data_IF_585490381164
#
_entry.id   IF_585490381164
#
_cell.length_a   1.000
_cell.length_b   1.000
_cell.length_c   1.000
_cell.angle_alpha   90.00
_cell.angle_beta   90.00
_cell.angle_gamma   90.00
#
_symmetry.space_group_name_H-M   'P 1'
#
loop_
_entity.id
_entity.type
_entity.pdbx_description
1 polymer ?
#
# COMPACT_ATOMS: atom_id res chain seq x y z
N UNK A 1 23.62 -2.61 -14.17
CA UNK A 1 24.97 -3.67 -14.83
C UNK A 1 26.12 -2.86 -14.88
N UNK A 2 27.04 -3.23 -14.40
CA UNK A 2 28.31 -4.46 -13.67
C UNK A 2 28.94 -3.86 -12.66
N UNK A 3 29.49 -4.84 -11.99
CA UNK A 3 29.95 -4.84 -10.43
C UNK A 3 29.30 -5.22 -8.80
N UNK A 4 28.63 -6.22 -9.24
CA UNK A 4 28.08 -7.09 -7.99
C UNK A 4 27.98 -8.84 -8.62
N UNK A 5 29.02 -9.30 -8.96
CA UNK A 5 28.69 -10.44 -9.15
C UNK A 5 30.60 -10.98 -8.93
N UNK A 6 31.35 -11.30 -8.03
CA UNK A 6 32.08 -12.13 -7.81
C UNK A 6 32.57 -12.53 -6.52
N UNK A 7 31.92 -13.31 -6.02
CA UNK A 7 32.24 -13.80 -4.22
C UNK A 7 31.44 -15.44 -3.84
N UNK A 8 31.93 -16.18 -4.63
CA UNK A 8 31.36 -17.69 -4.43
C UNK A 8 31.78 -18.47 -5.58
N UNK A 9 32.92 -19.54 -4.65
CA UNK A 9 33.58 -20.52 -4.83
C UNK A 9 34.69 -20.82 -5.56
N UNK A 10 35.44 -21.06 -4.30
CA UNK A 10 36.52 -22.04 -4.49
C UNK A 10 36.92 -23.24 -3.38
N UNK A 11 36.75 -24.41 -3.55
CA UNK A 11 37.13 -25.67 -2.36
C UNK A 11 38.56 -25.85 -2.57
N UNK A 12 39.32 -26.01 -1.40
CA UNK A 12 40.32 -27.07 -1.22
C UNK A 12 41.52 -26.85 -0.52
N UNK A 13 42.16 -27.86 0.56
CA UNK A 13 43.12 -27.80 1.40
C UNK A 13 43.73 -26.46 2.35
N UNK A 14 43.28 -26.54 3.25
CA UNK A 14 43.65 -25.82 4.70
C UNK A 14 45.20 -25.88 4.63
N UNK A 15 46.52 -25.23 4.79
CA UNK A 15 47.16 -24.78 5.27
C UNK A 15 46.89 -23.61 6.36
N UNK A 16 47.02 -23.91 7.68
CA UNK A 16 47.02 -22.70 8.90
C UNK A 16 47.78 -21.85 8.48
N UNK A 17 47.30 -20.42 8.32
CA UNK A 17 48.47 -19.25 8.51
C UNK A 17 47.79 -18.66 9.53
N UNK A 18 48.86 -18.55 10.87
CA UNK A 18 48.64 -17.71 12.12
C UNK A 18 48.93 -15.89 11.54
N UNK A 19 48.42 -15.35 11.14
CA UNK A 19 48.52 -14.10 10.90
C UNK A 19 48.30 -13.03 11.70
N UNK A 20 49.39 -12.70 13.04
CA UNK A 20 49.30 -12.18 14.19
C UNK A 20 49.73 -10.24 13.38
N UNK A 21 48.69 -9.41 14.24
CA UNK A 21 48.53 -8.14 13.30
C UNK A 21 49.19 -7.47 14.62
N UNK A 22 49.93 -6.60 14.59
CA UNK A 22 50.54 -5.82 15.77
C UNK A 22 50.13 -4.24 15.10
N UNK A 23 49.34 -3.61 15.60
CA UNK A 23 48.63 -1.72 15.50
C UNK A 23 49.70 -1.38 16.36
N UNK A 24 50.83 -0.36 15.72
CA UNK A 24 51.44 0.31 16.40
C UNK A 24 50.94 1.82 15.86
N UNK A 25 50.28 2.76 17.20
CA UNK A 25 49.88 3.69 16.55
C UNK A 25 51.46 5.07 16.96
N UNK A 26 51.65 5.58 16.02
CA UNK A 26 52.71 6.56 15.97
C UNK A 26 51.97 8.41 15.66
N UNK A 27 52.10 8.92 17.00
CA UNK A 27 51.49 10.33 16.45
C UNK A 27 52.20 11.17 16.19
N UNK A 28 52.51 11.56 15.45
CA UNK A 28 53.43 12.54 14.33
C UNK A 28 52.88 14.26 14.41
N UNK A 29 53.11 15.30 15.12
CA UNK A 29 52.61 16.28 15.40
C UNK A 29 53.22 17.03 14.62
N UNK A 30 52.89 17.44 13.19
CA UNK A 30 53.47 19.10 12.04
C UNK A 30 52.27 20.07 12.12
N UNK A 31 52.42 21.19 12.57
CA UNK A 31 51.71 22.41 12.21
C UNK A 31 50.93 22.26 10.51
N UNK A 32 49.44 22.55 10.82
CA UNK A 32 48.36 22.70 9.92
C UNK A 32 48.16 21.10 9.52
N UNK A 33 46.61 20.69 9.83
CA UNK A 33 46.10 20.10 9.49
C UNK A 33 45.93 18.04 10.08
N UNK A 34 44.76 18.53 11.15
CA UNK A 34 44.30 16.89 11.87
C UNK A 34 44.06 15.78 11.18
N UNK A 35 45.00 14.69 10.24
CA UNK A 35 44.74 13.57 10.55
C UNK A 35 45.54 12.36 10.45
N UNK A 36 44.97 11.79 11.00
CA UNK A 36 45.58 10.07 11.83
C UNK A 36 45.85 9.61 10.59
N UNK A 37 47.42 9.51 9.98
CA UNK A 37 47.61 8.05 9.82
C UNK A 37 47.43 6.85 10.38
N UNK A 38 46.89 5.83 10.40
CA UNK A 38 47.12 4.23 10.88
C UNK A 38 47.83 3.49 9.82
N UNK A 39 49.08 2.78 10.14
CA UNK A 39 49.35 1.96 9.38
C UNK A 39 49.85 0.75 10.19
N UNK A 40 48.76 -0.33 9.20
CA UNK A 40 49.31 -1.85 9.82
C UNK A 40 50.24 -2.67 9.14
N UNK A 41 50.95 -3.27 9.73
CA UNK A 41 52.48 -3.49 9.45
C UNK A 41 51.76 -5.01 9.65
N UNK A 42 51.56 -6.04 9.42
CA UNK A 42 51.72 -7.69 9.36
C UNK A 42 52.79 -7.77 9.12
N UNK A 43 53.49 -9.23 10.30
CA UNK A 43 54.60 -10.06 9.78
C UNK A 43 53.92 -11.68 9.43
N UNK A 44 54.31 -11.96 8.26
CA UNK A 44 53.49 -13.42 7.98
C UNK A 44 55.01 -14.03 8.36
N UNK A 45 54.56 -15.04 9.33
CA UNK A 45 55.09 -16.27 9.86
C UNK A 45 55.15 -17.19 9.32
N UNK A 46 55.73 -18.24 8.71
CA UNK A 46 55.38 -19.57 8.04
C UNK A 46 55.93 -20.70 8.85
N UNK A 47 55.61 -21.80 9.07
CA UNK A 47 55.41 -22.41 9.97
C UNK A 47 55.70 -24.07 9.71
N UNK A 48 57.02 -24.57 8.85
CA UNK A 48 57.18 -26.21 8.71
C UNK A 48 57.95 -26.92 9.56
N UNK A 49 57.62 -27.80 9.93
CA UNK A 49 58.55 -28.59 10.69
C UNK A 49 58.99 -28.12 12.28
N UNK A 50 58.60 -27.12 13.04
CA UNK A 50 59.01 -26.73 14.08
C UNK A 50 60.35 -25.73 13.83
N UNK A 51 60.52 -25.24 13.18
CA UNK A 51 61.51 -24.20 12.73
C UNK A 51 60.77 -22.95 12.11
N UNK A 52 60.81 -21.73 12.82
CA UNK A 52 60.68 -19.89 11.71
C UNK A 52 61.94 -20.54 10.74
N UNK A 53 61.73 -20.08 9.62
CA UNK A 53 62.43 -19.53 8.60
C UNK A 53 61.77 -18.61 7.69
N UNK A 54 62.33 -17.05 7.58
CA UNK A 54 62.29 -16.16 6.51
C UNK A 54 60.95 -15.40 6.86
N UNK A 55 60.87 -13.97 6.98
CA UNK A 55 59.69 -13.43 7.29
C UNK A 55 59.93 -12.41 6.09
N UNK A 56 58.53 -11.95 5.23
CA UNK A 56 58.38 -11.19 4.52
C UNK A 56 57.43 -10.04 4.73
N UNK A 57 57.66 -9.18 4.76
CA UNK A 57 57.16 -7.63 4.98
C UNK A 57 55.82 -7.23 4.05
N UNK A 58 54.65 -7.39 4.14
CA UNK A 58 53.38 -6.77 3.26
C UNK A 58 52.94 -5.53 3.76
N UNK A 59 53.30 -4.53 3.24
CA UNK A 59 52.85 -3.37 3.74
C UNK A 59 51.72 -2.95 2.68
N UNK A 60 50.48 -3.24 3.54
CA UNK A 60 49.15 -2.61 3.32
C UNK A 60 48.57 -1.31 3.25
N UNK A 61 48.36 -0.38 2.50
CA UNK A 61 48.03 0.63 2.33
C UNK A 61 46.40 1.20 2.60
N UNK A 62 45.83 1.09 3.24
CA UNK A 62 44.57 1.68 3.47
C UNK A 62 44.38 2.70 3.81
N UNK A 63 43.79 3.72 2.33
CA UNK A 63 43.35 4.86 2.69
C UNK A 63 41.62 4.97 2.85
N UNK A 64 41.51 5.53 3.54
CA UNK A 64 40.36 5.76 4.86
C UNK A 64 39.69 7.17 4.44
N UNK A 65 38.74 6.89 3.68
CA UNK A 65 37.84 7.97 3.10
C UNK A 65 37.74 8.42 3.90
N UNK A 66 37.22 9.80 3.82
CA UNK A 66 36.35 10.79 5.35
C UNK A 66 34.91 10.51 5.91
N UNK A 67 35.11 10.77 6.82
CA UNK A 67 33.57 9.97 7.75
C UNK A 67 32.35 10.69 6.98
N UNK A 68 32.78 11.59 6.04
CA UNK A 68 31.07 11.88 5.06
C UNK A 68 30.25 10.52 4.16
N UNK A 69 31.17 9.62 4.66
CA UNK A 69 30.65 8.17 3.29
C UNK A 69 29.95 7.64 4.56
N UNK A 70 29.91 7.97 5.75
CA UNK A 70 29.65 6.81 6.70
C UNK A 70 27.98 7.93 7.54
N UNK A 71 28.21 8.88 7.12
CA UNK A 71 26.83 9.84 7.46
C UNK A 71 26.12 9.75 6.05
N UNK A 72 26.77 9.67 4.86
CA UNK A 72 25.92 9.51 3.69
C UNK A 72 25.40 8.75 3.75
N UNK A 73 25.80 7.25 4.08
CA UNK A 73 25.18 5.94 4.08
C UNK A 73 24.31 5.49 5.31
N UNK A 74 24.58 6.69 6.19
CA UNK A 74 23.49 6.78 7.34
C UNK A 74 21.87 7.53 7.07
N UNK A 75 22.55 8.57 5.97
CA UNK A 75 21.55 9.23 5.64
C UNK A 75 20.84 8.69 4.67
N UNK A 76 21.32 8.15 3.71
CA UNK A 76 20.77 6.91 2.55
C UNK A 76 20.45 5.72 3.39
N UNK A 77 20.30 5.47 4.48
CA UNK A 77 19.40 4.29 5.17
C UNK A 77 18.55 4.85 5.75
N UNK A 78 18.45 5.97 6.39
CA UNK A 78 17.20 6.83 6.99
C UNK A 78 16.50 7.09 6.22
N UNK A 79 16.87 7.37 4.96
CA UNK A 79 15.77 7.78 3.92
C UNK A 79 15.22 6.46 3.31
N UNK A 80 15.43 5.21 3.31
CA UNK A 80 14.93 4.18 3.10
C UNK A 80 13.51 3.79 3.66
N UNK A 81 13.51 4.39 4.73
CA UNK A 81 13.35 3.63 5.86
C UNK A 81 11.41 4.11 6.14
N UNK A 82 10.65 4.96 5.43
CA UNK A 82 9.64 5.29 5.46
C UNK A 82 8.67 5.05 4.18
N UNK A 83 7.80 4.45 4.01
CA UNK A 83 6.89 3.81 3.67
C UNK A 83 6.34 5.52 2.99
N UNK A 84 6.24 5.42 1.49
CA UNK A 84 6.21 6.82 1.01
C UNK A 84 5.70 6.57 0.23
N UNK A 85 4.75 5.79 -0.81
CA UNK A 85 4.02 5.37 -1.82
C UNK A 85 2.78 5.14 -1.28
N UNK A 86 1.51 5.14 -1.62
CA UNK A 86 -0.19 4.96 -0.98
C UNK A 86 0.14 3.30 -1.54
N UNK A 87 0.56 2.72 -2.81
CA UNK A 87 0.77 1.38 -2.75
C UNK A 87 2.01 0.78 -2.48
N UNK A 88 1.94 -0.45 -1.72
CA UNK A 88 3.33 -0.89 -0.35
C UNK A 88 4.01 -1.87 -1.85
N UNK A 89 5.12 -2.16 -1.83
CA UNK A 89 5.24 -3.73 -2.05
C UNK A 89 5.63 -4.69 -0.78
N UNK A 90 5.14 -5.80 -0.42
CA UNK A 90 5.29 -6.88 0.23
C UNK A 90 6.81 -7.16 0.75
N UNK A 91 7.51 -6.78 -0.33
CA UNK A 91 9.65 -6.54 0.40
C UNK A 91 9.30 -5.51 0.79
N UNK A 92 8.86 -3.62 0.12
CA UNK A 92 8.97 -2.61 1.12
C UNK A 92 8.45 -2.93 2.70
N UNK A 93 7.25 -3.21 3.19
CA UNK A 93 6.37 -3.38 4.15
C UNK A 93 7.33 -4.70 5.26
N UNK A 94 7.39 -5.57 5.10
CA UNK A 94 8.33 -6.50 5.43
C UNK A 94 9.44 -5.96 6.32
N UNK A 95 10.58 -5.18 5.20
CA UNK A 95 11.39 -4.35 5.47
C UNK A 95 10.97 -3.22 6.52
N UNK A 96 10.29 -2.98 6.29
CA UNK A 96 9.90 -1.23 6.91
C UNK A 96 9.05 -2.28 8.97
N UNK A 97 8.86 -3.07 8.63
CA UNK A 97 8.45 -4.41 10.32
C UNK A 97 9.14 -4.54 10.67
N UNK A 98 10.15 -4.99 10.18
CA UNK A 98 11.66 -5.52 10.83
C UNK A 98 12.31 -4.37 11.39
N UNK A 99 12.33 -3.57 11.42
CA UNK A 99 12.82 -1.84 11.83
C UNK A 99 11.68 -1.22 12.91
N UNK A 100 10.65 -1.54 12.09
CA UNK A 100 9.73 -1.14 13.63
C UNK A 100 9.77 -1.64 14.25
N UNK A 101 10.00 -3.11 14.58
CA UNK A 101 10.35 -3.78 16.02
C UNK A 101 11.36 -3.73 16.56
N UNK A 102 12.13 -2.98 16.35
CA UNK A 102 13.15 -2.29 17.35
C UNK A 102 13.03 -0.96 18.42
N UNK A 103 13.02 -2.02 19.44
CA UNK A 103 12.37 -0.87 20.50
C UNK A 103 12.80 0.56 21.27
N UNK A 104 13.91 1.19 20.02
CA UNK A 104 14.96 2.18 20.11
C UNK A 104 14.44 2.83 18.51
N UNK A 105 13.70 2.75 17.91
CA UNK A 105 13.24 3.26 16.63
C UNK A 105 12.34 4.72 16.88
N UNK A 106 12.63 5.82 16.82
CA UNK A 106 11.80 6.75 16.95
C UNK A 106 10.77 7.11 15.92
N UNK A 107 10.65 6.44 14.94
CA UNK A 107 10.34 5.97 13.70
C UNK A 107 8.10 5.73 14.08
N UNK A 108 7.27 6.18 13.54
CA UNK A 108 5.90 5.89 14.08
C UNK A 108 5.33 4.63 13.47
N UNK A 109 4.74 3.67 14.83
CA UNK A 109 4.42 2.59 14.26
C UNK A 109 3.87 2.22 13.78
N UNK A 110 3.78 1.26 12.50
CA UNK A 110 3.32 0.45 11.45
C UNK A 110 2.83 -0.78 11.87
N UNK A 111 1.00 -0.43 11.35
CA UNK A 111 0.01 -1.17 11.73
C UNK A 111 -0.38 -1.94 10.82
N UNK A 112 -0.25 -3.05 10.51
CA UNK A 112 -0.70 -4.16 9.07
C UNK A 112 -2.54 -4.13 9.61
N UNK A 113 -3.41 -3.62 8.72
CA UNK A 113 -4.67 -3.75 8.87
C UNK A 113 -5.40 -4.60 7.85
N UNK A 114 -5.79 -5.84 8.25
CA UNK A 114 -6.82 -6.25 7.57
C UNK A 114 -8.19 -5.70 7.19
N UNK A 115 -8.70 -5.53 6.44
CA UNK A 115 -9.68 -5.09 5.40
C UNK A 115 -10.20 -6.22 4.97
N UNK A 116 -10.09 -7.65 5.38
CA UNK A 116 -10.76 -8.91 3.95
C UNK A 116 -12.07 -8.79 4.07
N UNK A 117 -12.64 -8.82 2.88
CA UNK A 117 -14.21 -9.02 2.75
C UNK A 117 -14.69 -9.41 1.47
N UNK A 118 -16.05 -9.76 1.74
CA UNK A 118 -16.22 -10.88 0.43
C UNK A 118 -17.78 -10.12 0.04
N UNK A 119 -17.94 -10.32 -1.23
CA UNK A 119 -19.37 -10.50 -1.82
C UNK A 119 -20.74 -11.15 -0.93
N UNK A 120 -21.89 -10.83 -0.23
CA UNK A 120 -22.53 -11.69 -0.11
C UNK A 120 -22.90 -13.25 -0.16
N UNK A 121 -22.55 -13.62 -2.07
CA UNK A 121 -22.93 -14.69 -2.17
C UNK A 121 -21.42 -15.09 -2.62
N UNK A 122 -20.31 -14.99 -1.73
CA UNK A 122 -19.55 -16.26 -2.31
C UNK A 122 -19.01 -16.54 -1.35
N UNK A 123 -19.84 -16.63 -0.40
CA UNK A 123 -19.83 -17.79 1.24
C UNK A 123 -18.45 -17.90 2.00
N UNK A 124 -17.32 -17.30 1.66
CA UNK A 124 -16.41 -16.96 2.53
C UNK A 124 -16.60 -15.37 3.52
N UNK A 125 -16.07 -15.93 4.89
CA UNK A 125 -16.45 -15.01 6.05
C UNK A 125 -14.40 -14.04 5.51
N UNK A 126 -15.03 -12.66 6.28
CA UNK A 126 -13.67 -11.92 6.16
C UNK A 126 -13.04 -11.91 7.22
N UNK A 127 -13.65 -12.14 8.72
CA UNK A 127 -13.03 -12.67 9.98
C UNK A 127 -12.73 -13.81 9.69
N UNK A 128 -12.99 -15.01 9.40
CA UNK A 128 -12.40 -16.40 9.03
C UNK A 128 -11.29 -16.29 8.37
N UNK A 129 -11.44 -15.47 7.52
CA UNK A 129 -10.08 -15.47 6.31
C UNK A 129 -8.97 -15.05 7.36
N UNK A 130 -8.88 -13.58 7.17
CA UNK A 130 -8.50 -13.02 8.57
C UNK A 130 -7.93 -14.43 10.00
N UNK A 131 -8.34 -14.71 10.64
CA UNK A 131 -8.12 -15.89 11.64
C UNK A 131 -7.41 -16.91 11.32
N UNK A 132 -7.36 -17.22 10.05
CA UNK A 132 -6.78 -18.34 9.59
C UNK A 132 -4.92 -18.09 9.19
N UNK A 133 -5.31 -17.41 8.12
CA UNK A 133 -3.85 -16.39 8.30
C UNK A 133 -3.97 -14.98 7.54
N UNK A 134 -3.19 -13.82 8.91
CA UNK A 134 -2.74 -12.69 8.78
C UNK A 134 -1.41 -12.12 9.08
N UNK A 135 -0.94 -10.89 8.81
CA UNK A 135 0.29 -10.66 8.85
C UNK A 135 0.64 -10.12 10.07
N UNK A 136 1.64 -10.54 10.59
CA UNK A 136 1.94 -10.57 12.03
C UNK A 136 1.68 -9.29 13.02
N UNK A 137 0.93 -9.20 14.08
CA UNK A 137 0.89 -8.05 14.91
C UNK A 137 -0.92 -7.22 14.06
N UNK A 138 -1.23 -8.15 13.14
CA UNK A 138 -2.22 -7.30 12.33
C UNK A 138 -3.25 -6.95 13.15
N UNK A 139 -4.20 -6.11 13.07
CA UNK A 139 -5.52 -6.01 13.87
C UNK A 139 -6.90 -6.19 12.64
N UNK A 140 -7.78 -6.24 12.80
CA UNK A 140 -8.91 -6.89 11.69
C UNK A 140 -10.13 -5.57 11.26
N UNK A 141 -10.20 -4.91 10.47
CA UNK A 141 -10.86 -3.82 10.20
C UNK A 141 -12.05 -4.58 9.71
N UNK A 142 -13.42 -4.62 10.33
CA UNK A 142 -14.56 -5.06 10.03
C UNK A 142 -15.54 -3.86 9.12
N UNK A 143 -15.17 -4.34 7.45
CA UNK A 143 -15.65 -2.96 6.80
C UNK A 143 -17.55 -3.17 6.92
N UNK A 144 -18.19 -4.14 7.58
CA UNK A 144 -19.36 -4.13 7.93
C UNK A 144 -20.32 -3.56 8.97
N UNK A 145 -18.81 -3.18 10.16
CA UNK A 145 -19.19 -2.83 11.56
C UNK A 145 -18.64 -1.31 11.31
N UNK A 146 -17.62 -1.29 10.80
CA UNK A 146 -17.43 0.34 10.58
C UNK A 146 -17.86 1.04 9.51
N UNK A 147 -19.30 1.24 9.44
CA UNK A 147 -20.12 1.83 8.36
C UNK A 147 -20.83 2.75 9.33
N UNK A 148 -22.20 3.85 8.12
CA UNK A 148 -23.29 4.11 8.77
C UNK A 148 -24.53 2.95 9.09
N UNK A 149 -24.62 2.29 9.86
CA UNK A 149 -25.97 1.54 10.03
C UNK A 149 -27.04 2.28 9.98
N UNK A 150 -27.47 3.86 9.96
CA UNK A 150 -28.49 4.47 9.67
C UNK A 150 -29.20 3.98 8.27
N UNK A 151 -27.69 4.43 7.08
CA UNK A 151 -28.37 4.22 6.26
C UNK A 151 -28.77 2.72 5.56
N UNK A 152 -30.24 3.24 4.40
CA UNK A 152 -30.37 1.83 4.05
C UNK A 152 -29.21 1.43 3.44
N UNK A 153 -28.50 2.20 2.52
CA UNK A 153 -27.37 1.40 1.50
C UNK A 153 -26.11 1.07 2.67
N UNK A 154 -25.86 -0.27 1.10
CA UNK A 154 -24.55 -0.94 2.09
C UNK A 154 -22.89 -0.02 1.73
N UNK A 155 -22.11 -0.55 3.24
CA UNK A 155 -20.63 0.06 2.99
C UNK A 155 -20.49 1.84 3.00
N UNK A 156 -21.81 2.71 3.64
CA UNK A 156 -21.62 3.71 3.89
C UNK A 156 -20.66 4.37 4.60
N UNK A 157 -19.68 5.10 4.82
CA UNK A 157 -19.41 5.78 5.19
C UNK A 157 -19.93 6.02 6.71
N UNK A 158 -18.99 5.39 7.60
CA UNK A 158 -19.17 5.92 9.00
C UNK A 158 -19.71 7.30 9.14
N UNK A 159 -20.22 7.76 10.61
CA UNK A 159 -19.97 8.89 11.22
C UNK A 159 -18.76 9.43 11.85
N UNK A 160 -17.78 10.78 11.70
CA UNK A 160 -16.61 10.58 12.73
C UNK A 160 -16.70 10.02 13.81
N UNK A 161 -17.63 10.08 14.82
CA UNK A 161 -17.25 9.92 15.50
C UNK A 161 -17.11 8.19 15.93
N UNK A 162 -17.90 7.77 14.93
CA UNK A 162 -18.24 5.74 14.88
C UNK A 162 -16.91 5.62 14.20
N UNK A 163 -16.54 5.77 13.26
CA UNK A 163 -15.20 5.87 13.08
C UNK A 163 -13.47 5.99 13.67
N UNK A 164 -13.90 6.75 14.60
CA UNK A 164 -12.77 7.56 15.81
C UNK A 164 -13.31 5.82 16.85
N UNK A 165 -14.01 5.82 17.47
CA UNK A 165 -14.47 4.66 18.06
C UNK A 165 -13.57 3.56 17.22
N UNK A 166 -14.04 3.34 16.22
CA UNK A 166 -13.51 2.16 15.71
C UNK A 166 -11.55 1.82 15.70
N UNK A 167 -11.28 3.55 15.19
CA UNK A 167 -10.19 3.47 15.57
C UNK A 167 -9.04 3.50 16.90
N UNK A 168 -9.98 3.05 17.99
CA UNK A 168 -9.64 3.29 19.41
C UNK A 168 -9.74 1.89 19.65
N UNK A 169 -10.31 1.35 19.25
CA UNK A 169 -10.47 -0.27 19.50
C UNK A 169 -9.69 -1.25 18.78
N UNK A 170 -9.34 -0.85 17.61
CA UNK A 170 -8.32 -1.57 17.06
C UNK A 170 -6.73 -0.30 17.65
N UNK A 171 -6.69 -0.03 18.31
CA UNK A 171 -5.77 0.77 19.00
C UNK A 171 -4.71 1.33 18.14
N UNK A 172 -5.05 2.13 16.88
CA UNK A 172 -4.52 3.00 16.25
C UNK A 172 -4.55 4.24 16.75
N UNK A 173 -3.05 5.14 16.95
CA UNK A 173 -3.34 6.42 16.61
C UNK A 173 -2.87 7.47 15.51
N UNK A 174 -3.10 8.63 15.78
CA UNK A 174 -3.00 9.42 14.49
C UNK A 174 -1.43 9.63 13.94
N UNK A 175 -0.31 9.45 14.40
CA UNK A 175 0.93 9.77 14.19
C UNK A 175 1.03 7.59 13.95
N UNK A 176 0.79 7.17 13.64
CA UNK A 176 0.88 5.02 13.26
C UNK A 176 0.87 5.48 11.81
N UNK A 177 1.46 4.67 11.07
CA UNK A 177 1.83 4.20 9.71
C UNK A 177 0.68 3.13 9.45
N UNK A 178 -0.29 3.30 8.79
CA UNK A 178 -1.90 1.96 8.84
C UNK A 178 -1.38 1.54 7.01
N UNK A 179 -1.61 0.38 7.17
CA UNK A 179 -0.68 -0.39 6.19
C UNK A 179 -2.04 -1.36 5.68
N UNK A 180 -3.03 -1.05 4.86
CA UNK A 180 -4.46 -2.10 4.94
C UNK A 180 -4.12 -3.39 3.71
N UNK A 181 -4.16 -4.31 3.83
CA UNK A 181 -4.69 -5.33 3.03
C UNK A 181 -5.53 -6.30 3.17
N UNK A 182 -5.84 -7.28 2.04
CA UNK A 182 -7.09 -7.89 2.17
C UNK A 182 -6.51 -9.48 2.35
N UNK A 183 -7.57 -10.09 1.32
CA UNK A 183 -7.70 -11.90 1.43
C UNK A 183 -6.32 -12.42 0.47
N UNK A 184 -5.90 -13.63 0.32
CA UNK A 184 -5.11 -14.15 0.37
C UNK A 184 -5.68 -14.62 -1.56
N UNK A 185 -6.96 -15.02 -1.30
CA UNK A 185 -7.71 -15.76 -2.43
C UNK A 185 -8.44 -14.28 -3.38
N UNK A 186 -8.66 -13.63 -3.09
CA UNK A 186 -8.93 -12.57 -3.56
C UNK A 186 -7.71 -11.62 -4.60
N UNK A 187 -6.62 -11.44 -3.47
CA UNK A 187 -6.02 -10.32 -3.72
C UNK A 187 -7.01 -9.00 -3.97
N UNK A 188 -5.94 -8.07 -4.21
CA UNK A 188 -6.49 -6.37 -3.96
C UNK A 188 -8.61 -6.44 -4.33
N UNK A 189 -8.55 -6.12 -3.28
CA UNK A 189 -10.46 -6.09 -3.78
C UNK A 189 -11.04 -4.85 -2.41
N UNK A 190 -11.16 -5.25 -1.00
CA UNK A 190 -11.65 -4.10 0.03
C UNK A 190 -10.63 -3.41 0.66
N UNK A 191 -9.39 -3.33 0.35
CA UNK A 191 -8.51 -2.88 1.09
C UNK A 191 -8.11 -1.18 0.68
N UNK A 192 -8.37 -1.04 -0.67
CA UNK A 192 -8.37 -0.03 -1.15
C UNK A 192 -9.50 1.07 -0.38
N UNK A 193 -10.65 0.65 -0.07
CA UNK A 193 -11.85 0.74 0.59
C UNK A 193 -11.70 1.57 1.84
N UNK A 194 -10.92 0.94 2.72
CA UNK A 194 -10.65 1.02 4.18
C UNK A 194 -9.38 1.99 3.96
N UNK A 195 -8.69 1.91 3.04
CA UNK A 195 -7.37 2.64 2.70
C UNK A 195 -8.20 4.47 2.51
N UNK A 196 -8.93 4.24 1.36
CA UNK A 196 -9.76 5.72 1.41
C UNK A 196 -10.49 6.54 2.31
N UNK A 197 -11.46 5.19 2.82
CA UNK A 197 -12.06 5.79 4.32
C UNK A 197 -10.92 6.80 5.34
N UNK A 198 -9.49 5.58 5.67
CA UNK A 198 -8.72 6.84 6.75
C UNK A 198 -8.33 8.09 5.78
N UNK A 199 -8.42 7.85 4.53
CA UNK A 199 -7.82 9.35 3.83
C UNK A 199 -8.61 10.06 3.98
N UNK A 200 -9.90 9.86 4.24
CA UNK A 200 -11.18 10.93 3.81
C UNK A 200 -11.55 11.52 5.10
N UNK A 201 -11.67 10.64 6.65
CA UNK A 201 -11.22 11.33 7.61
C UNK A 201 -9.55 11.88 8.02
N UNK A 202 -8.41 11.71 7.03
CA UNK A 202 -7.35 12.71 7.06
C UNK A 202 -6.16 11.73 8.13
N UNK A 203 -6.73 10.64 8.12
CA UNK A 203 -5.39 9.73 8.62
C UNK A 203 -4.01 10.01 7.79
N UNK A 204 -2.85 10.13 8.20
CA UNK A 204 -2.14 11.02 7.49
C UNK A 204 -0.71 10.16 6.88
N UNK A 205 -1.30 9.01 7.21
CA UNK A 205 0.39 8.25 7.05
C UNK A 205 -1.28 6.77 6.38
N UNK A 206 -1.76 6.82 5.15
CA UNK A 206 -2.09 5.12 4.76
C UNK A 206 -1.41 5.07 3.74
N UNK A 207 -1.34 3.70 3.68
CA UNK A 207 -0.83 2.59 2.47
C UNK A 207 -1.75 1.69 2.49
N UNK A 208 -1.67 1.45 1.34
CA UNK A 208 -2.49 -0.12 0.74
C UNK A 208 -1.18 -1.31 0.20
N UNK A 209 -1.04 -2.48 0.96
CA UNK A 209 -0.47 -3.34 0.36
C UNK A 209 -1.04 -3.60 -0.84
N UNK A 210 0.23 -4.22 -1.91
CA UNK A 210 0.07 -4.45 -3.44
C UNK A 210 0.87 -5.83 -3.82
N UNK A 211 0.43 -7.14 -2.83
CA UNK A 211 -0.75 -7.05 -2.23
C UNK A 211 -0.51 -8.58 -0.99
N UNK A 212 -1.77 -9.24 -0.29
CA UNK A 212 -1.68 -9.82 0.43
C UNK A 212 -1.34 -11.65 -0.43
N UNK A 213 -1.60 -11.50 -1.26
CA UNK A 213 -1.76 -12.62 -1.96
C UNK A 213 -0.28 -12.93 -2.39
N UNK A 214 0.19 -11.72 -2.75
CA UNK A 214 1.64 -11.99 -3.05
C UNK A 214 2.79 -12.06 -2.10
N UNK A 215 2.56 -11.34 -0.57
CA UNK A 215 2.93 -11.61 0.49
C UNK A 215 3.20 -12.99 0.84
N UNK A 216 1.75 -13.61 0.80
CA UNK A 216 2.25 -14.82 1.47
C UNK A 216 2.66 -16.01 0.08
N UNK A 217 2.68 -15.78 -1.23
CA UNK A 217 3.62 -16.56 -2.09
C UNK A 217 4.90 -16.20 -2.08
N UNK A 218 5.31 -15.00 -2.04
CA UNK A 218 6.74 -15.01 -1.84
C UNK A 218 7.75 -15.18 -0.24
N UNK A 219 6.49 -15.82 0.65
CA UNK A 219 7.09 -16.62 2.04
C UNK A 219 7.34 -15.80 2.90
N UNK A 220 6.72 -14.58 3.05
CA UNK A 220 6.69 -13.45 4.40
C UNK A 220 6.27 -13.83 5.38
N UNK A 221 6.35 -13.54 6.42
CA UNK A 221 5.86 -14.29 7.69
C UNK A 221 4.15 -13.71 7.88
N UNK A 222 3.68 -14.88 8.37
CA UNK A 222 2.54 -14.77 8.80
C UNK A 222 2.09 -15.73 10.29
N UNK A 223 0.61 -15.04 10.77
CA UNK A 223 0.29 -15.37 12.12
C UNK A 223 -1.41 -16.03 11.76
N UNK A 224 -1.90 -16.76 12.93
CA UNK A 224 -3.02 -17.52 12.84
C UNK A 224 -3.73 -17.32 14.21
N UNK A 225 -5.24 -17.63 14.08
CA UNK A 225 -5.36 -17.71 15.69
C UNK A 225 -6.14 -16.02 15.63
N UNK A 226 -6.96 -15.94 17.38
CA UNK A 226 -7.23 -14.56 17.37
C UNK A 226 -6.33 -13.43 17.65
N UNK A 227 -6.51 -12.15 17.12
CA UNK A 227 -5.48 -11.33 17.47
C UNK A 227 -5.07 -10.66 19.16
N UNK A 228 -3.46 -10.22 19.01
CA UNK A 228 -3.97 -9.88 20.25
C UNK A 228 -4.81 -8.36 20.39
N UNK A 229 -5.73 -8.58 21.15
CA UNK A 229 -6.38 -7.27 21.90
C UNK A 229 -5.27 -6.37 22.10
N UNK A 230 -5.80 -5.33 20.93
CA UNK A 230 -4.42 -4.03 21.23
C UNK A 230 -5.56 -3.43 22.44
N UNK A 231 -4.10 -1.97 23.30
CA UNK A 231 -4.82 -1.47 24.38
C UNK A 231 -5.95 -0.20 23.76
N UNK A 232 -6.60 -0.08 23.64
CA UNK A 232 -7.69 1.20 23.49
C UNK A 232 -6.62 2.34 23.07
N UNK A 233 -6.61 3.41 22.33
CA UNK A 233 -6.45 4.48 22.43
C UNK A 233 -6.90 5.55 22.34
N UNK A 234 -5.91 6.17 22.02
CA UNK A 234 -6.71 7.81 22.19
C UNK A 234 -6.72 7.99 20.54
N UNK A 235 -8.10 8.63 20.12
CA UNK A 235 -8.23 8.86 18.37
C UNK A 235 -9.41 9.78 18.46
N UNK A 236 -9.00 11.12 18.30
CA UNK A 236 -9.70 12.53 17.96
C UNK A 236 -10.68 12.24 17.09
N UNK A 237 -11.92 12.64 17.63
CA UNK A 237 -12.85 12.94 16.25
C UNK A 237 -12.72 13.48 15.02
N UNK A 238 -12.39 12.78 14.20
CA UNK A 238 -11.96 13.73 12.78
C UNK A 238 -12.69 14.47 12.14
N UNK A 239 -12.17 15.10 11.07
CA UNK A 239 -13.42 16.21 10.12
C UNK A 239 -13.35 15.16 9.02
N UNK A 240 -14.33 14.68 8.87
CA UNK A 240 -14.83 14.59 7.29
C UNK A 240 -14.06 15.24 6.13
N UNK A 241 -13.73 14.93 5.25
CA UNK A 241 -12.74 15.47 3.97
C UNK A 241 -14.23 15.38 2.86
N UNK A 242 -15.29 16.08 2.94
CA UNK A 242 -16.86 15.80 2.07
C UNK A 242 -16.19 16.37 0.38
N UNK A 243 -14.64 16.97 0.48
CA UNK A 243 -14.43 16.96 -0.95
C UNK A 243 -13.84 15.85 -1.77
N UNK A 244 -14.33 14.79 -0.78
CA UNK A 244 -14.13 13.61 -1.60
C UNK A 244 -14.55 12.62 -2.11
N UNK A 245 -16.12 13.22 -1.53
CA UNK A 245 -16.92 12.40 -1.10
C UNK A 245 -18.32 12.69 -2.65
N UNK A 246 -18.73 12.27 -3.77
CA UNK A 246 -20.04 12.67 -4.50
C UNK A 246 -20.97 11.79 -3.75
N UNK A 247 -22.16 13.04 -3.06
CA UNK A 247 -23.62 12.98 -3.10
C UNK A 247 -24.28 12.29 -4.27
N UNK A 248 -25.48 11.02 -3.82
CA UNK A 248 -26.58 11.40 -5.20
C UNK A 248 -26.82 12.03 -6.01
N UNK A 249 -27.10 13.35 -4.83
CA UNK A 249 -27.83 14.55 -5.70
C UNK A 249 -26.89 15.20 -6.75
N UNK A 250 -25.78 15.30 -6.68
CA UNK A 250 -24.83 15.72 -7.52
C UNK A 250 -24.32 15.17 -8.53
N UNK A 251 -24.64 13.79 -8.28
CA UNK A 251 -24.14 12.68 -9.19
C UNK A 251 -25.21 12.58 -10.15
N UNK A 252 -26.62 13.04 -9.86
CA UNK A 252 -28.05 12.71 -9.84
C UNK A 252 -28.03 14.37 -11.28
N UNK A 253 -27.46 15.24 -10.88
CA UNK A 253 -27.42 16.78 -11.71
C UNK A 253 -26.59 16.26 -12.46
N UNK A 254 -25.19 16.15 -12.51
CA UNK A 254 -24.32 15.50 -13.19
C UNK A 254 -24.71 14.63 -14.31
N UNK A 255 -25.41 13.57 -14.24
CA UNK A 255 -26.04 12.84 -14.82
C UNK A 255 -26.90 13.32 -16.25
N UNK A 256 -27.83 13.83 -15.16
CA UNK A 256 -29.29 14.62 -16.21
C UNK A 256 -28.32 16.19 -17.33
N UNK A 257 -27.47 16.80 -16.51
CA UNK A 257 -27.34 17.76 -17.36
C UNK A 257 -25.90 17.75 -18.75
N UNK A 258 -25.28 16.49 -18.03
CA UNK A 258 -23.84 16.19 -18.69
C UNK A 258 -23.98 16.01 -20.43
N UNK A 259 -23.56 16.22 -20.99
CA UNK A 259 -23.70 16.15 -22.60
C UNK A 259 -24.22 17.44 -23.27
N UNK A 260 -24.71 18.01 -22.60
CA UNK A 260 -25.49 19.53 -22.68
C UNK A 260 -25.00 20.50 -22.85
N UNK A 261 -25.34 21.27 -23.94
CA UNK A 261 -23.86 22.72 -24.19
C UNK A 261 -24.04 23.56 -23.25
N UNK A 262 -22.76 23.79 -22.67
CA UNK A 262 -22.41 24.49 -21.29
C UNK A 262 -22.61 23.83 -20.17
N UNK A 263 -22.56 22.32 -20.32
CA UNK A 263 -22.22 21.81 -19.15
C UNK A 263 -20.78 21.49 -18.41
N UNK A 264 -20.64 21.37 -17.35
CA UNK A 264 -19.33 20.42 -16.82
C UNK A 264 -18.78 20.00 -17.09
N UNK A 265 -17.68 19.63 -17.75
CA UNK A 265 -16.76 18.01 -17.97
C UNK A 265 -17.02 17.50 -16.24
N UNK A 266 -17.35 16.67 -16.45
CA UNK A 266 -17.48 15.34 -15.27
C UNK A 266 -17.43 13.85 -15.76
N UNK A 267 -16.08 13.22 -15.35
CA UNK A 267 -16.10 11.51 -15.59
C UNK A 267 -16.43 10.64 -14.66
N UNK A 268 -17.82 10.07 -14.99
CA UNK A 268 -18.15 8.94 -13.88
C UNK A 268 -17.71 7.92 -14.27
N UNK A 269 -16.70 7.23 -13.30
CA UNK A 269 -16.28 5.60 -13.78
C UNK A 269 -16.86 4.71 -12.60
N UNK A 270 -16.89 3.45 -13.43
CA UNK A 270 -17.55 2.66 -13.05
C UNK A 270 -16.89 1.32 -12.95
N UNK A 271 -16.47 0.75 -11.49
CA UNK A 271 -15.77 -0.54 -11.58
C UNK A 271 -16.30 -2.27 -11.49
N UNK A 272 -17.88 -1.51 -12.00
CA UNK A 272 -18.52 -3.35 -11.62
C UNK A 272 -18.05 -3.93 -12.99
N UNK A 273 -18.28 -5.44 -12.56
CA UNK A 273 -17.97 -6.02 -14.65
C UNK A 273 -18.84 -5.09 -15.44
N UNK A 274 -18.23 -5.55 -16.72
CA UNK A 274 -19.16 -4.78 -18.09
C UNK A 274 -20.43 -4.88 -18.41
N UNK A 275 -20.70 -6.35 -17.86
CA UNK A 275 -22.08 -7.11 -17.72
C UNK A 275 -23.02 -6.33 -17.17
N UNK A 276 -23.15 -6.15 -15.92
CA UNK A 276 -23.29 -5.28 -14.69
C UNK A 276 -24.16 -4.11 -15.34
N UNK A 277 -22.71 -3.43 -15.69
CA UNK A 277 -22.66 -2.28 -16.14
C UNK A 277 -23.76 -2.03 -17.42
N UNK A 278 -23.51 -2.76 -18.39
CA UNK A 278 -24.39 -3.02 -19.62
C UNK A 278 -25.68 -3.43 -19.29
N UNK A 279 -26.15 -4.21 -18.12
CA UNK A 279 -27.13 -4.75 -18.00
C UNK A 279 -27.84 -5.82 -17.86
N UNK A 280 -26.77 -6.66 -18.52
CA UNK A 280 -26.71 -8.03 -19.55
C UNK A 280 -26.58 -9.03 -18.31
N UNK A 281 -26.11 -8.72 -17.12
CA UNK A 281 -25.50 -9.53 -15.72
C UNK A 281 -26.89 -9.26 -14.57
N UNK A 282 -27.14 -10.18 -13.62
CA UNK A 282 -27.83 -9.23 -12.90
C UNK A 282 -26.92 -8.63 -11.72
N UNK A 283 -27.39 -7.55 -10.98
CA UNK A 283 -26.73 -7.04 -9.89
C UNK A 283 -26.86 -8.61 -9.00
N UNK A 284 -25.78 -8.68 -7.49
CA UNK A 284 -25.76 -9.39 -6.61
C UNK A 284 -26.86 -9.13 -5.65
N UNK A 285 -27.08 -7.75 -5.29
CA UNK A 285 -28.63 -7.62 -4.56
C UNK A 285 -29.48 -8.01 -5.39
N UNK A 286 -30.58 -9.37 -4.85
CA UNK A 286 -31.61 -9.38 -5.06
C UNK A 286 -32.85 -8.30 -5.25
N UNK A 287 -33.27 -8.42 -6.56
CA UNK A 287 -34.42 -7.00 -7.24
C UNK A 287 -33.93 -5.94 -7.42
N UNK A 288 -32.41 -5.75 -7.44
CA UNK A 288 -31.47 -4.54 -7.67
C UNK A 288 -31.59 -4.71 -9.49
N UNK A 289 -32.38 -3.29 -9.97
CA UNK A 289 -32.04 -3.63 -11.96
C UNK A 289 -30.34 -3.28 -11.65
N UNK A 290 -29.73 -3.84 -13.36
CA UNK A 290 -28.33 -3.71 -13.70
C UNK A 290 -28.62 -2.87 -14.28
N UNK A 291 -27.52 -1.68 -15.01
CA UNK A 291 -27.05 -1.31 -16.09
C UNK A 291 -25.92 -0.20 -15.33
N UNK A 292 -26.56 1.14 -15.82
CA UNK A 292 -25.61 2.37 -15.67
C UNK A 292 -25.74 3.56 -15.33
N UNK A 293 -24.94 4.58 -14.55
CA UNK A 293 -25.42 5.92 -14.71
C UNK A 293 -24.87 6.34 -16.05
N UNK A 294 -26.04 7.23 -16.80
CA UNK A 294 -26.05 7.90 -17.92
C UNK A 294 -24.32 8.40 -18.21
N UNK A 295 -23.87 8.36 -19.13
CA UNK A 295 -22.73 8.83 -19.52
C UNK A 295 -21.45 8.18 -18.58
N UNK A 296 -21.70 7.28 -17.67
CA UNK A 296 -20.54 6.91 -16.78
C UNK A 296 -19.84 5.96 -18.07
N UNK A 297 -18.24 5.82 -18.05
CA UNK A 297 -17.34 4.33 -18.40
C UNK A 297 -17.42 3.41 -17.51
N UNK A 298 -17.23 2.77 -18.19
CA UNK A 298 -17.02 0.95 -17.94
C UNK A 298 -15.16 0.94 -17.34
N UNK A 299 -14.76 0.62 -16.27
CA UNK A 299 -13.78 0.63 -16.06
C UNK A 299 -13.68 -0.90 -14.69
N UNK A 300 -13.83 -1.64 -15.46
CA UNK A 300 -13.70 -3.24 -14.37
C UNK A 300 -12.71 -3.20 -13.78
N UNK A 301 -12.68 -3.47 -12.60
CA UNK A 301 -11.35 -3.59 -11.85
C UNK A 301 -10.09 -5.03 -12.05
N UNK A 302 -11.25 -5.66 -13.40
CA UNK A 302 -10.29 -6.77 -13.64
C UNK A 302 -9.02 -6.17 -15.21
N UNK A 303 -9.73 -4.72 -15.90
CA UNK A 303 -8.72 -4.41 -16.01
C UNK A 303 -7.66 -3.48 -15.70
N UNK A 304 -7.53 -3.26 -14.39
CA UNK A 304 -6.88 -2.42 -13.62
C UNK A 304 -5.78 -3.13 -12.76
N UNK A 305 -6.16 -4.74 -12.68
CA UNK A 305 -5.37 -5.77 -11.78
C UNK A 305 -4.36 -6.82 -12.49
N UNK A 306 -3.58 -7.14 -12.43
CA UNK A 306 -3.18 -8.76 -12.81
C UNK A 306 -3.97 -9.49 -12.72
N UNK A 307 -4.21 -10.58 -13.89
CA UNK A 307 -4.88 -11.75 -14.00
C UNK A 307 -4.43 -12.59 -13.10
N UNK A 308 -2.61 -12.82 -12.89
CA UNK A 308 -2.40 -13.77 -12.37
C UNK A 308 -2.02 -13.53 -10.59
N UNK A 309 -1.47 -12.49 -10.27
CA UNK A 309 -1.09 -12.04 -8.69
C UNK A 309 -2.14 -11.56 -8.05
N UNK A 310 -2.88 -10.57 -9.19
CA UNK A 310 -3.99 -9.54 -8.43
C UNK A 310 -3.29 -8.38 -7.93
N UNK A 311 -2.17 -7.73 -8.26
CA UNK A 311 -1.69 -6.99 -8.07
C UNK A 311 -2.29 -5.71 -9.01
N UNK A 312 -2.29 -4.28 -8.33
CA UNK A 312 -2.51 -3.86 -9.08
C UNK A 312 -1.56 -3.49 -10.58
N UNK A 313 -1.69 -3.23 -11.76
CA UNK A 313 -0.51 -2.95 -12.84
C UNK A 313 0.13 -1.75 -13.00
N UNK A 314 1.62 -1.89 -13.30
CA UNK A 314 2.50 -1.34 -13.78
C UNK A 314 2.11 0.43 -13.50
N UNK A 315 2.01 1.66 -12.89
CA UNK A 315 1.73 2.58 -13.14
C UNK A 315 1.93 2.98 -14.79
N UNK A 316 2.43 3.02 -15.63
CA UNK A 316 2.29 3.09 -17.22
C UNK A 316 1.22 2.06 -17.64
N UNK A 317 1.19 1.23 -17.36
CA UNK A 317 -0.02 0.35 -17.94
C UNK A 317 -0.99 0.96 -17.22
N UNK A 318 -1.65 0.83 -16.29
CA UNK A 318 -2.64 1.89 -15.64
C UNK A 318 -2.97 3.01 -16.24
N UNK A 319 -1.88 4.17 -16.49
CA UNK A 319 -2.12 4.96 -17.03
C UNK A 319 -2.74 4.88 -18.85
N UNK A 320 -2.11 4.04 -19.31
CA UNK A 320 -2.49 3.24 -20.85
C UNK A 320 -3.64 2.80 -20.65
N UNK A 321 -4.70 2.08 -19.87
CA UNK A 321 -6.06 1.73 -19.71
C UNK A 321 -6.53 2.83 -19.85
N UNK A 322 -6.23 3.70 -18.96
CA UNK A 322 -7.36 5.24 -18.41
C UNK A 322 -6.98 6.11 -20.02
N UNK A 323 -6.25 6.03 -20.19
CA UNK A 323 -5.98 6.66 -21.99
C UNK A 323 -6.79 6.21 -22.70
N UNK A 324 -6.64 4.70 -22.75
CA UNK A 324 -7.80 3.88 -23.82
C UNK A 324 -8.87 3.94 -23.96
N UNK A 325 -9.63 4.75 -22.68
CA UNK A 325 -10.75 4.53 -22.39
C UNK A 325 -11.51 6.26 -23.03
N UNK A 326 -10.26 6.61 -22.57
CA UNK A 326 -10.75 8.21 -23.43
C UNK A 326 -10.42 9.33 -22.00
N UNK A 327 -10.00 8.34 -21.00
CA UNK A 327 -10.33 9.28 -19.48
C UNK A 327 -8.82 10.61 -19.06
N UNK A 328 -9.43 11.27 -18.98
CA UNK A 328 -8.41 12.56 -18.83
C UNK A 328 -8.47 13.24 -17.80
N UNK A 329 -7.08 13.44 -17.42
CA UNK A 329 -5.97 14.15 -16.14
C UNK A 329 -7.13 14.95 -15.52
N UNK A 330 -7.23 15.90 -16.18
CA UNK A 330 -7.59 18.00 -16.57
C UNK A 330 -8.93 17.84 -15.82
N UNK A 331 -10.04 16.66 -16.17
CA UNK A 331 -11.35 16.85 -15.99
C UNK A 331 -11.14 16.13 -14.87
N UNK A 332 -12.30 16.74 -13.73
CA UNK A 332 -12.90 15.99 -12.44
C UNK A 332 -13.32 14.62 -12.84
N UNK A 333 -13.13 13.28 -12.05
CA UNK A 333 -13.47 12.05 -12.19
C UNK A 333 -14.19 11.60 -10.74
N UNK A 334 -15.62 10.95 -10.86
CA UNK A 334 -16.08 10.31 -9.80
C UNK A 334 -16.25 8.75 -9.85
N UNK A 335 -15.75 8.06 -8.97
CA UNK A 335 -15.35 6.66 -9.12
C UNK A 335 -16.55 6.18 -8.43
N UNK A 336 -17.22 4.95 -8.93
CA UNK A 336 -18.51 4.47 -8.50
C UNK A 336 -18.08 3.02 -8.84
N UNK A 337 -19.35 2.07 -7.60
CA UNK A 337 -19.32 0.80 -8.33
C UNK A 337 -20.79 0.27 -8.10
N UNK A 338 -20.76 -1.38 -6.98
CA UNK A 338 -21.91 -1.44 -6.80
C UNK A 338 -22.38 -0.96 -5.65
N UNK A 339 -21.68 -0.43 -4.19
CA UNK A 339 -21.66 -0.02 -3.08
C UNK A 339 -20.50 0.73 -2.46
N UNK A 340 -19.17 1.36 -3.17
CA UNK A 340 -18.55 2.46 -2.65
C UNK A 340 -17.01 1.78 -2.66
N UNK A 341 -17.25 0.25 -2.22
CA UNK A 341 -16.15 -0.14 -1.81
C UNK A 341 -14.44 -0.46 -3.08
N UNK A 342 -15.41 -1.35 -4.32
CA UNK A 342 -14.83 -1.54 -5.68
C UNK A 342 -14.21 -0.10 -6.48
N UNK A 343 -15.01 1.05 -5.93
CA UNK A 343 -14.81 2.40 -6.50
C UNK A 343 -13.56 2.35 -6.12
N UNK A 344 -13.14 2.29 -5.10
CA UNK A 344 -12.04 2.77 -4.12
C UNK A 344 -10.63 2.22 -4.89
N UNK A 345 -10.92 1.16 -5.80
CA UNK A 345 -10.03 0.56 -6.44
C UNK A 345 -9.17 1.38 -7.80
N UNK A 346 -10.62 1.74 -8.03
CA UNK A 346 -10.09 3.00 -9.24
C UNK A 346 -9.79 4.18 -8.73
N UNK A 347 -9.50 4.52 -7.23
CA UNK A 347 -9.05 5.80 -7.02
C UNK A 347 -7.63 5.45 -6.71
N UNK A 348 -7.43 4.82 -5.93
CA UNK A 348 -6.31 3.79 -6.12
C UNK A 348 -5.16 3.73 -7.44
N UNK A 349 -5.61 3.36 -8.45
CA UNK A 349 -5.56 2.69 -9.52
C UNK A 349 -5.35 4.51 -9.80
N UNK A 350 -5.84 5.20 -10.32
CA UNK A 350 -5.61 6.62 -10.53
C UNK A 350 -4.57 7.48 -9.86
N UNK A 351 -4.21 7.21 -8.69
CA UNK A 351 -3.50 7.86 -8.09
C UNK A 351 -2.04 7.03 -8.46
N UNK A 352 -1.94 5.65 -8.56
CA UNK A 352 -0.45 5.08 -9.01
C UNK A 352 -0.35 5.37 -10.59
N UNK A 353 -1.47 6.08 -11.16
CA UNK A 353 -1.06 6.58 -13.01
C UNK A 353 -0.87 8.03 -12.87
N UNK A 354 -1.04 8.64 -11.95
CA UNK A 354 0.09 10.03 -11.93
C UNK A 354 -1.44 10.65 -11.91
N UNK A 355 -2.75 10.48 -11.63
CA UNK A 355 -3.89 11.27 -12.03
C UNK A 355 -4.02 12.34 -10.66
N UNK A 356 -4.47 13.74 -10.95
CA UNK A 356 -4.07 14.74 -9.60
C UNK A 356 -5.38 14.11 -8.34
N UNK A 357 -5.09 14.54 -7.29
CA UNK A 357 -5.84 13.77 -6.06
C UNK A 357 -7.34 14.53 -5.71
N UNK A 358 -6.93 16.19 -5.93
CA UNK A 358 -7.52 17.25 -6.06
C UNK A 358 -8.88 17.11 -6.54
N UNK A 359 -9.35 16.47 -7.26
CA UNK A 359 -10.68 16.34 -8.28
C UNK A 359 -10.96 15.32 -8.41
N UNK A 360 -10.63 14.20 -7.64
CA UNK A 360 -11.82 13.14 -7.30
C UNK A 360 -11.82 12.65 -6.74
N UNK A 361 -13.66 12.02 -6.75
CA UNK A 361 -14.44 12.01 -5.45
C UNK A 361 -14.80 10.67 -5.65
N UNK A 362 -15.11 9.90 -4.89
CA UNK A 362 -15.98 8.59 -4.59
C UNK A 362 -17.75 8.58 -4.61
N UNK A 363 -18.55 8.33 -5.34
CA UNK A 363 -19.88 8.62 -5.36
C UNK A 363 -20.51 6.98 -4.61
N UNK A 364 -20.23 7.28 -3.19
CA UNK A 364 -20.30 5.86 -1.87
C UNK A 364 -21.32 5.14 -2.09
N UNK A 365 -23.08 5.67 -2.11
CA UNK A 365 -24.02 5.25 -2.39
C UNK A 365 -23.93 4.59 -3.68
N UNK A 366 -22.92 4.67 -4.31
CA UNK A 366 -22.43 3.86 -6.25
C UNK A 366 -24.19 3.43 -6.34
N UNK A 367 -24.17 2.17 -7.50
CA UNK A 367 -25.21 1.85 -8.15
C UNK A 367 -26.59 0.95 -6.86
N UNK A 368 -26.06 1.06 -5.88
CA UNK A 368 -27.18 -0.03 -4.82
C UNK A 368 -28.24 1.47 -4.66
N UNK A 369 -27.72 2.69 -4.22
CA UNK A 369 -28.36 3.47 -4.06
C UNK A 369 -28.86 4.30 -5.24
N UNK A 370 -28.27 4.67 -6.15
CA UNK A 370 -28.63 4.72 -7.42
C UNK A 370 -29.59 3.72 -7.78
N UNK A 371 -29.97 2.92 -8.07
CA UNK A 371 -31.11 1.80 -8.62
C UNK A 371 -32.17 2.24 -7.82
N UNK A 372 -32.02 2.05 -6.61
CA UNK A 372 -32.64 1.82 -5.33
C UNK A 372 -33.86 3.69 -5.86
N UNK A 373 -32.91 4.42 -5.61
CA UNK A 373 -33.73 6.42 -5.72
C UNK A 373 -34.14 6.83 -6.88
N UNK A 374 -33.56 6.21 -8.08
CA UNK A 374 -34.12 6.79 -9.34
C UNK A 374 -35.25 6.10 -9.68
N UNK A 375 -36.53 7.26 -10.10
CA UNK A 375 -37.51 6.81 -10.52
C UNK A 375 -37.65 6.22 -11.83
N UNK A 376 -38.56 5.35 -12.01
CA UNK A 376 -38.61 4.86 -13.41
C UNK A 376 -39.53 6.03 -13.74
N UNK A 377 -39.14 6.13 -15.46
CA UNK A 377 -39.58 7.28 -16.44
C UNK A 377 -38.20 8.43 -16.47
N UNK A 378 -37.36 8.42 -15.41
CA UNK A 378 -36.29 8.95 -15.26
C UNK A 378 -35.24 9.05 -16.25
N UNK A 379 -35.09 8.30 -17.12
CA UNK A 379 -34.36 7.85 -17.86
C UNK A 379 -32.82 7.86 -17.43
N UNK A 380 -32.59 8.08 -16.40
CA UNK A 380 -31.36 7.46 -15.28
C UNK A 380 -30.77 6.70 -15.47
N UNK A 381 -31.85 5.15 -15.80
CA UNK A 381 -30.72 3.71 -15.67
C UNK A 381 -30.66 3.22 -17.29
N UNK A 382 -29.25 3.24 -17.15
CA UNK A 382 -29.41 2.71 -19.05
C UNK A 382 -28.65 1.06 -19.16
N UNK A 383 -29.25 0.82 -19.61
CA UNK A 383 -28.85 -0.62 -20.49
C UNK A 383 -28.14 -0.55 -21.89
N UNK A 384 -26.73 -0.77 -22.06
CA UNK A 384 -26.12 -1.20 -23.20
C UNK A 384 -26.23 -2.17 -23.92
N UNK A 385 -26.66 -2.03 -25.20
CA UNK A 385 -26.49 -3.40 -26.13
C UNK A 385 -25.22 -4.30 -26.39
#
# INVERSE_FOLDING_TARGET
>A
MSQCQAATAFHSRIVTFIVTFVVRRSVVTKDSGVGSKQELIGRIKTRRGGRFVGGSELKLKLKLQPQESYETCRRTMATHNKLRSYLVSPAELNSALKLNASKLSHEPRIIPLCASWFLPNDGRNGYETFLAQHIPHSQFFDLDAVKDEHSPYPHMLPSASDFAVAMRHLGIRREDSVVVYDTKELGIFSAPRVGWTLQVFGHPKVHVLNNFRKWVDEGYPTESGEPKTPAVTEYEVPQLDESKVAAFEQVKEIAKELGKEGADEVQILDARSLGRWKGTDPEPREGLSSGHIPYSISVPITDLLDPKDKTFLPASELKAVFESKGIKAEVPIISSCGTGVTAAIIDAALTEAGYPTQQRRLYDGSWTEWAQRVKPGEGLIHKSE
#
